data_IF_818026744982
#
_entry.id   IF_818026744982
#
_cell.length_a   1.000
_cell.length_b   1.000
_cell.length_c   1.000
_cell.angle_alpha   90.00
_cell.angle_beta   90.00
_cell.angle_gamma   90.00
#
_symmetry.space_group_name_H-M   'P 1'
#
loop_
_entity.id
_entity.type
_entity.pdbx_description
1 polymer ?
#
# COMPACT_ATOMS: atom_id res chain seq x y z
N UNK A 1 -12.28 11.55 -11.87
CA UNK A 1 -13.73 11.54 -11.71
C UNK A 1 -14.42 12.21 -12.90
N UNK A 2 -13.62 13.35 -13.11
CA UNK A 2 -14.58 14.38 -14.58
C UNK A 2 -14.44 13.80 -15.95
N UNK A 3 -13.42 13.08 -16.32
CA UNK A 3 -12.81 12.07 -17.55
C UNK A 3 -13.60 10.97 -17.17
N UNK A 4 -13.52 10.22 -16.19
CA UNK A 4 -14.86 8.80 -15.60
C UNK A 4 -16.26 9.35 -16.62
N UNK A 5 -17.06 10.21 -15.80
CA UNK A 5 -18.12 10.61 -15.93
C UNK A 5 -18.27 11.10 -17.25
N UNK A 6 -17.21 11.97 -18.08
CA UNK A 6 -17.57 12.31 -19.99
C UNK A 6 -17.39 10.92 -20.11
N UNK A 7 -16.88 10.39 -20.29
CA UNK A 7 -16.62 8.78 -20.93
C UNK A 7 -18.01 8.02 -20.74
N UNK A 8 -18.76 8.04 -19.45
CA UNK A 8 -19.92 7.44 -19.44
C UNK A 8 -21.19 8.01 -19.95
N UNK A 9 -20.63 9.07 -19.73
CA UNK A 9 -21.75 10.48 -20.74
C UNK A 9 -21.78 9.93 -22.53
N UNK A 10 -20.64 10.10 -23.11
CA UNK A 10 -20.09 9.51 -24.26
C UNK A 10 -21.08 8.05 -24.62
N UNK A 11 -20.80 7.36 -23.98
CA UNK A 11 -21.37 6.02 -23.41
C UNK A 11 -22.35 5.48 -23.45
N UNK A 12 -23.15 6.50 -22.93
CA UNK A 12 -24.32 6.33 -21.93
C UNK A 12 -25.16 5.11 -21.80
N UNK A 13 -25.83 4.82 -23.73
CA UNK A 13 -26.79 3.86 -24.04
C UNK A 13 -25.87 2.50 -24.42
N UNK A 14 -24.79 2.72 -25.00
CA UNK A 14 -24.10 1.29 -25.39
C UNK A 14 -23.55 0.60 -23.56
N UNK A 15 -23.56 1.48 -22.43
CA UNK A 15 -23.17 1.08 -21.06
C UNK A 15 -24.66 0.48 -20.34
N UNK A 16 -25.62 1.01 -21.44
CA UNK A 16 -27.01 0.53 -20.86
C UNK A 16 -27.42 1.13 -19.61
N UNK A 17 -27.10 2.26 -19.14
CA UNK A 17 -27.14 3.49 -18.13
C UNK A 17 -28.27 3.95 -17.57
N UNK A 18 -28.91 4.02 -16.72
CA UNK A 18 -30.07 5.31 -16.35
C UNK A 18 -29.75 6.32 -15.16
N UNK A 19 -29.96 7.01 -15.54
CA UNK A 19 -29.78 8.11 -14.70
C UNK A 19 -31.52 8.90 -14.52
N UNK A 20 -31.25 10.25 -13.40
CA UNK A 20 -31.75 10.92 -13.07
C UNK A 20 -31.76 12.35 -13.39
N UNK A 21 -32.20 13.22 -12.99
CA UNK A 21 -32.03 14.45 -13.01
C UNK A 21 -33.30 15.37 -12.11
N UNK A 22 -33.01 16.29 -11.11
CA UNK A 22 -33.91 16.99 -10.50
C UNK A 22 -33.14 18.97 -11.08
N UNK A 23 -34.38 19.22 -11.08
CA UNK A 23 -34.01 20.76 -11.62
C UNK A 23 -35.10 21.90 -10.49
N UNK A 24 -34.79 23.15 -10.08
CA UNK A 24 -35.56 24.35 -9.94
C UNK A 24 -35.55 25.35 -10.84
N UNK A 25 -37.20 25.70 -10.91
CA UNK A 25 -36.93 26.20 -12.67
C UNK A 25 -35.70 25.23 -13.86
N UNK A 26 -34.97 26.73 -13.96
CA UNK A 26 -34.10 26.43 -15.28
C UNK A 26 -32.95 25.26 -14.99
N UNK A 27 -32.90 25.46 -13.68
CA UNK A 27 -31.72 25.11 -12.89
C UNK A 27 -31.02 23.74 -12.53
N UNK A 28 -30.25 22.87 -12.94
CA UNK A 28 -29.67 21.33 -12.89
C UNK A 28 -29.35 21.75 -11.24
N UNK A 29 -29.93 20.91 -10.56
CA UNK A 29 -29.85 20.65 -8.88
C UNK A 29 -28.94 19.79 -8.33
N UNK A 30 -29.49 18.26 -8.91
CA UNK A 30 -28.91 17.09 -8.52
C UNK A 30 -29.28 16.29 -9.97
N UNK A 31 -28.10 15.12 -9.98
CA UNK A 31 -28.01 14.14 -10.66
C UNK A 31 -27.83 12.64 -10.40
N UNK A 32 -28.02 11.80 -10.76
CA UNK A 32 -27.40 10.50 -10.47
C UNK A 32 -27.46 9.76 -11.81
N UNK A 33 -26.51 8.66 -11.66
CA UNK A 33 -26.07 7.81 -13.07
C UNK A 33 -25.67 6.34 -12.28
N UNK A 34 -26.28 4.96 -13.34
CA UNK A 34 -25.58 4.00 -12.85
C UNK A 34 -25.97 2.85 -13.66
N UNK A 35 -25.52 1.59 -13.44
CA UNK A 35 -25.98 0.16 -14.63
C UNK A 35 -26.48 -0.92 -13.74
N UNK A 36 -27.01 -1.68 -14.36
CA UNK A 36 -27.60 -2.91 -14.10
C UNK A 36 -25.85 -3.93 -13.36
N UNK A 37 -25.82 -4.57 -12.13
CA UNK A 37 -25.16 -5.52 -11.89
C UNK A 37 -25.37 -6.85 -12.23
N UNK A 38 -26.84 -7.04 -12.15
CA UNK A 38 -27.58 -8.44 -12.39
C UNK A 38 -28.67 -7.63 -12.88
N UNK A 39 -29.14 -8.86 -12.68
CA UNK A 39 -30.76 -8.93 -13.12
C UNK A 39 -31.98 -8.00 -11.77
N UNK A 40 -31.03 -7.87 -10.50
CA UNK A 40 -32.24 -7.95 -9.42
C UNK A 40 -31.35 -6.87 -8.68
N UNK A 41 -30.00 -6.38 -9.45
CA UNK A 41 -28.74 -5.64 -7.78
C UNK A 41 -28.59 -4.07 -9.53
N UNK A 42 -29.06 -3.01 -9.01
CA UNK A 42 -28.65 -1.60 -9.91
C UNK A 42 -27.54 -1.40 -9.22
N UNK A 43 -26.81 -0.67 -9.68
CA UNK A 43 -25.42 -0.09 -8.98
C UNK A 43 -25.32 1.80 -8.93
N UNK A 44 -25.16 2.36 -8.73
CA UNK A 44 -25.30 3.76 -8.58
C UNK A 44 -23.92 4.29 -8.59
N UNK A 45 -23.14 4.78 -9.87
CA UNK A 45 -21.94 4.93 -10.24
C UNK A 45 -21.58 6.31 -9.45
N UNK A 46 -22.59 7.11 -9.79
CA UNK A 46 -22.35 8.62 -9.62
C UNK A 46 -23.83 9.73 -8.84
N UNK A 47 -23.72 10.15 -8.08
CA UNK A 47 -24.20 10.89 -7.50
C UNK A 47 -24.34 12.68 -7.22
N UNK A 48 -25.11 13.36 -7.41
CA UNK A 48 -24.41 14.91 -6.92
C UNK A 48 -25.32 15.67 -6.75
N UNK A 49 -25.50 16.76 -6.12
CA UNK A 49 -25.84 17.54 -5.50
C UNK A 49 -25.40 19.24 -5.66
N UNK A 50 -26.26 19.95 -5.78
CA UNK A 50 -25.78 21.47 -5.57
C UNK A 50 -26.10 21.69 -4.03
N UNK A 51 -25.29 21.63 -3.10
CA UNK A 51 -25.34 22.14 -1.70
C UNK A 51 -25.88 23.30 -1.36
N UNK A 52 -26.12 23.90 -1.78
CA UNK A 52 -26.91 25.50 -1.34
C UNK A 52 -28.63 25.29 -1.16
N UNK A 53 -28.99 23.96 -2.17
CA UNK A 53 -30.35 23.15 -2.06
C UNK A 53 -30.36 21.71 -0.83
N UNK A 54 -30.71 22.58 0.62
CA UNK A 54 -30.74 21.45 1.47
C UNK A 54 -31.96 20.20 0.73
N UNK A 55 -31.55 19.02 1.40
CA UNK A 55 -32.04 17.95 1.24
C UNK A 55 -31.82 17.52 -0.90
N UNK A 56 -30.81 18.34 -1.11
CA UNK A 56 -31.05 17.76 -2.49
C UNK A 56 -30.48 16.50 -3.15
N UNK A 57 -29.71 15.99 -2.03
CA UNK A 57 -28.98 14.23 -1.94
C UNK A 57 -29.99 13.45 -1.60
N UNK A 58 -30.61 13.80 -0.51
CA UNK A 58 -31.82 13.06 0.00
C UNK A 58 -32.90 12.53 -1.02
N UNK A 59 -33.02 13.65 -1.55
CA UNK A 59 -34.65 13.89 -2.60
C UNK A 59 -34.26 12.87 -4.33
N UNK A 60 -32.87 13.24 -4.58
CA UNK A 60 -32.20 12.58 -5.80
C UNK A 60 -32.35 11.53 -5.88
N UNK A 61 -31.79 10.77 -4.29
CA UNK A 61 -31.47 9.65 -4.62
C UNK A 61 -32.85 8.69 -3.82
N UNK A 62 -34.06 9.47 -3.37
CA UNK A 62 -34.70 8.86 -3.46
C UNK A 62 -36.09 8.42 -4.32
N UNK A 63 -36.46 9.53 -5.12
CA UNK A 63 -36.78 9.84 -6.36
C UNK A 63 -36.15 8.81 -7.29
N UNK A 64 -35.01 8.90 -7.97
CA UNK A 64 -33.96 7.78 -8.47
C UNK A 64 -34.56 6.25 -8.23
N UNK A 65 -34.49 5.99 -6.95
CA UNK A 65 -35.02 4.35 -6.34
C UNK A 65 -36.19 4.17 -6.67
N UNK A 66 -37.30 5.11 -6.85
CA UNK A 66 -38.87 5.00 -7.06
C UNK A 66 -38.99 4.60 -8.11
N UNK A 67 -37.94 5.36 -9.02
CA UNK A 67 -38.18 5.01 -10.88
C UNK A 67 -37.48 4.16 -11.50
N UNK A 68 -36.87 3.53 -10.23
CA UNK A 68 -35.92 2.25 -11.49
C UNK A 68 -36.85 1.23 -11.47
N UNK A 69 -36.48 0.44 -12.66
CA UNK A 69 -37.64 -0.47 -12.97
C UNK A 69 -37.58 -1.72 -12.10
N UNK A 70 -38.89 -2.08 -11.89
CA UNK A 70 -39.14 -3.28 -11.09
C UNK A 70 -38.53 -4.25 -10.47
N UNK A 71 -37.91 -4.73 -11.40
CA UNK A 71 -37.07 -5.59 -11.34
C UNK A 71 -35.95 -5.91 -10.40
N UNK A 72 -35.23 -4.31 -10.31
CA UNK A 72 -34.25 -4.27 -9.31
C UNK A 72 -34.81 -3.91 -8.01
N UNK A 73 -34.74 -4.87 -7.16
CA UNK A 73 -34.89 -5.18 -5.95
C UNK A 73 -33.69 -4.75 -4.67
N UNK A 74 -32.64 -4.22 -5.31
CA UNK A 74 -31.04 -3.81 -4.64
C UNK A 74 -30.50 -2.98 -4.88
N UNK A 75 -30.69 -1.76 -4.79
CA UNK A 75 -29.33 -0.81 -4.90
C UNK A 75 -27.83 -0.96 -4.08
N UNK A 76 -27.12 -0.67 -4.77
CA UNK A 76 -25.64 -1.25 -4.20
C UNK A 76 -25.52 0.34 -4.61
N UNK A 77 -25.07 1.09 -3.31
CA UNK A 77 -24.33 2.49 -3.23
C UNK A 77 -22.93 2.22 -3.41
N UNK A 78 -21.77 1.35 -4.02
CA UNK A 78 -20.58 1.02 -3.39
C UNK A 78 -19.98 1.84 -2.12
N UNK A 79 -18.40 1.76 -1.80
CA UNK A 79 -17.47 1.87 -0.95
C UNK A 79 -17.56 3.10 -0.53
N UNK A 80 -18.11 3.58 1.09
CA UNK A 80 -17.74 5.01 1.85
C UNK A 80 -15.96 5.18 1.65
N UNK A 81 -15.01 4.58 0.86
CA UNK A 81 -13.18 5.30 0.83
C UNK A 81 -12.73 5.23 1.96
N UNK A 82 -13.27 4.97 3.25
CA UNK A 82 -13.00 5.29 4.71
C UNK A 82 -13.19 6.81 4.95
N UNK A 83 -13.64 7.06 4.65
CA UNK A 83 -14.76 8.89 4.71
C UNK A 83 -15.50 8.61 5.89
N UNK A 84 -15.72 9.01 6.76
CA UNK A 84 -16.41 8.99 8.17
C UNK A 84 -17.92 9.32 7.88
N UNK A 85 -18.05 10.64 7.11
CA UNK A 85 -19.03 11.60 6.74
C UNK A 85 -20.03 10.72 5.65
N UNK A 86 -19.02 10.18 4.51
CA UNK A 86 -19.97 9.45 3.62
C UNK A 86 -20.36 7.76 4.41
N UNK A 87 -19.71 7.29 5.15
CA UNK A 87 -20.53 6.36 5.88
C UNK A 87 -21.72 6.45 7.06
N UNK A 88 -21.44 7.28 7.69
CA UNK A 88 -22.77 8.00 8.71
C UNK A 88 -23.73 8.38 7.44
N UNK A 89 -23.70 9.02 6.07
CA UNK A 89 -24.47 8.97 5.33
C UNK A 89 -25.37 7.93 4.45
N UNK A 90 -24.29 6.64 4.07
CA UNK A 90 -24.75 5.70 3.53
C UNK A 90 -25.33 4.55 5.10
N UNK A 91 -24.76 4.86 6.19
CA UNK A 91 -25.52 3.95 6.93
C UNK A 91 -27.12 4.50 7.68
N UNK A 92 -27.42 6.01 7.30
CA UNK A 92 -28.84 6.53 7.61
C UNK A 92 -29.90 6.05 6.76
N UNK A 93 -29.35 5.21 5.50
CA UNK A 93 -29.93 4.59 5.01
C UNK A 93 -30.54 3.39 5.03
N UNK A 94 -29.81 2.91 6.49
CA UNK A 94 -30.53 1.53 6.87
C UNK A 94 -30.48 0.41 6.29
N UNK A 95 -28.87 0.00 5.16
CA UNK A 95 -28.47 -0.57 4.35
C UNK A 95 -29.18 -2.59 4.95
N UNK A 96 -29.49 -2.61 3.75
CA UNK A 96 -30.28 -4.36 4.42
C UNK A 96 -29.05 -5.04 3.91
N UNK A 97 -27.88 -4.80 3.55
CA UNK A 97 -26.66 -5.77 3.28
C UNK A 97 -25.84 -5.01 3.32
N UNK A 98 -24.34 -5.60 4.03
CA UNK A 98 -22.96 -4.65 3.96
C UNK A 98 -22.11 -5.55 3.41
N UNK A 99 -21.25 -5.45 2.26
CA UNK A 99 -20.53 -6.61 1.81
C UNK A 99 -19.26 -5.97 2.23
N UNK A 100 -18.76 -7.60 2.55
CA UNK A 100 -17.65 -7.08 2.78
C UNK A 100 -16.75 -7.24 1.38
N UNK A 101 -15.74 -5.69 1.42
CA UNK A 101 -14.97 -5.79 0.22
C UNK A 101 -13.77 -6.65 0.14
N UNK A 102 -13.40 -7.60 -1.02
CA UNK A 102 -11.89 -8.39 -0.86
C UNK A 102 -11.06 -8.21 -1.86
N UNK A 103 -9.93 -7.98 -1.66
CA UNK A 103 -9.03 -7.42 -2.62
C UNK A 103 -8.28 -9.18 -2.68
N UNK A 104 -8.52 -10.03 -4.07
CA UNK A 104 -7.76 -10.69 -4.85
C UNK A 104 -6.49 -10.66 -5.49
N UNK A 105 -5.89 -10.87 -4.92
CA UNK A 105 -4.18 -10.75 -5.23
C UNK A 105 -3.60 -12.13 -5.35
N UNK A 106 -2.77 -12.18 -6.80
CA UNK A 106 -2.34 -13.06 -6.84
C UNK A 106 -0.40 -13.39 -6.87
N UNK A 107 -0.19 -13.63 -5.94
CA UNK A 107 1.10 -13.75 -5.50
C UNK A 107 1.53 -14.61 -6.27
N UNK A 108 3.07 -14.24 -6.23
CA UNK A 108 4.17 -15.37 -7.41
C UNK A 108 4.54 -16.45 -6.16
N UNK A 109 4.92 -17.54 -6.39
CA UNK A 109 5.47 -18.46 -5.43
C UNK A 109 6.53 -17.72 -4.56
N UNK A 110 7.25 -16.96 -5.63
CA UNK A 110 8.33 -16.44 -4.83
C UNK A 110 7.33 -15.31 -3.18
N UNK A 111 6.57 -14.26 -3.62
CA UNK A 111 6.15 -13.76 -2.64
C UNK A 111 5.44 -14.69 -1.35
N UNK A 112 4.75 -15.79 -1.58
CA UNK A 112 4.21 -16.45 -0.99
C UNK A 112 5.78 -17.20 0.03
N UNK A 113 6.43 -17.38 -0.59
CA UNK A 113 7.71 -18.09 0.00
C UNK A 113 8.51 -17.05 1.03
N UNK A 114 8.57 -15.77 0.81
CA UNK A 114 8.58 -14.34 1.56
C UNK A 114 7.91 -13.99 2.42
N UNK A 115 6.47 -14.23 2.22
CA UNK A 115 5.16 -14.03 3.30
C UNK A 115 5.46 -15.29 4.78
N UNK A 116 5.65 -16.28 4.22
CA UNK A 116 6.06 -17.60 5.27
C UNK A 116 7.02 -17.24 5.65
N UNK A 117 8.35 -17.03 5.45
CA UNK A 117 9.07 -16.78 5.80
C UNK A 117 9.60 -15.48 6.70
N UNK A 118 8.67 -13.98 6.49
CA UNK A 118 8.44 -12.83 7.30
C UNK A 118 7.73 -13.13 8.02
N UNK A 119 6.75 -14.38 8.42
CA UNK A 119 5.75 -14.59 9.21
C UNK A 119 6.84 -15.54 10.49
N UNK A 120 6.93 -16.53 9.94
CA UNK A 120 7.84 -17.33 11.24
C UNK A 120 9.11 -16.85 11.59
N UNK A 121 9.60 -14.87 11.03
CA UNK A 121 10.62 -14.68 11.58
C UNK A 121 10.59 -13.81 12.63
N UNK A 122 9.44 -12.84 12.02
CA UNK A 122 9.07 -11.13 12.33
C UNK A 122 8.01 -11.42 13.71
N UNK A 123 6.93 -12.28 13.18
CA UNK A 123 5.48 -12.56 13.83
C UNK A 123 4.54 -11.22 13.04
N UNK A 124 5.14 -10.89 12.36
CA UNK A 124 4.26 -9.37 11.74
C UNK A 124 2.66 -9.63 11.40
N UNK A 125 1.53 -9.19 11.84
CA UNK A 125 0.43 -9.32 10.99
C UNK A 125 0.24 -9.40 9.62
N UNK A 126 -0.63 -10.28 9.45
CA UNK A 126 -0.74 -10.60 7.89
C UNK A 126 -1.05 -9.24 6.82
N UNK A 127 -1.86 -8.49 7.13
CA UNK A 127 -2.26 -7.11 6.59
C UNK A 127 -1.08 -6.26 6.46
N UNK A 128 -0.07 -6.18 7.49
CA UNK A 128 1.11 -5.42 7.50
C UNK A 128 2.05 -6.25 6.31
N UNK A 129 2.54 -7.42 6.31
CA UNK A 129 2.88 -8.38 5.29
C UNK A 129 2.59 -8.29 3.80
N UNK A 130 1.16 -7.85 3.66
CA UNK A 130 0.54 -8.26 1.85
C UNK A 130 0.11 -6.67 1.82
N UNK A 131 0.58 -5.47 2.58
CA UNK A 131 0.75 -4.29 2.74
C UNK A 131 2.26 -3.58 2.35
N UNK A 132 3.09 -4.38 2.58
CA UNK A 132 4.13 -4.60 2.42
C UNK A 132 4.28 -5.01 0.70
N UNK A 133 3.86 -6.16 0.01
CA UNK A 133 4.34 -7.30 -0.86
C UNK A 133 3.22 -6.43 -2.09
N UNK A 134 2.58 -5.93 -2.05
CA UNK A 134 1.82 -5.48 -2.75
C UNK A 134 2.46 -4.22 -3.05
N UNK A 135 3.16 -3.22 -2.32
CA UNK A 135 3.61 -1.82 -2.97
C UNK A 135 4.51 -1.94 -3.29
N UNK A 136 5.38 -2.93 -2.44
CA UNK A 136 7.48 -2.26 -2.42
C UNK A 136 7.77 -3.90 -2.65
N UNK A 137 6.90 -4.87 -2.78
CA UNK A 137 7.89 -6.18 -3.13
C UNK A 137 8.15 -5.65 -4.73
N UNK A 138 9.30 -6.57 -5.09
CA UNK A 138 10.25 -6.62 -6.31
C UNK A 138 10.88 -8.06 -6.16
N UNK A 139 10.79 -8.73 -7.49
CA UNK A 139 11.66 -9.57 -7.64
C UNK A 139 13.39 -9.51 -7.81
N UNK A 140 13.36 -8.15 -8.32
CA UNK A 140 14.63 -7.69 -8.58
C UNK A 140 15.87 -7.09 -7.53
N UNK A 141 14.70 -6.98 -6.24
CA UNK A 141 15.02 -6.10 -5.25
C UNK A 141 14.96 -7.04 -4.07
N UNK A 142 14.40 -7.89 -4.03
CA UNK A 142 14.81 -9.80 -3.56
C UNK A 142 15.90 -10.09 -2.99
N UNK A 143 16.64 -10.42 -2.36
CA UNK A 143 17.78 -11.19 -2.35
C UNK A 143 17.04 -12.93 -1.43
N UNK A 144 17.45 -13.65 -1.52
CA UNK A 144 16.96 -15.36 -1.01
C UNK A 144 18.11 -16.30 -1.28
N UNK A 145 18.66 -16.86 0.21
CA UNK A 145 19.08 -18.25 -0.03
C UNK A 145 18.05 -19.48 0.05
N UNK A 146 18.18 -20.45 -0.56
CA UNK A 146 17.64 -21.34 -0.32
C UNK A 146 18.67 -22.33 0.60
N UNK A 147 17.68 -23.48 1.39
CA UNK A 147 18.63 -24.61 1.74
C UNK A 147 17.49 -25.80 1.95
N UNK A 148 17.80 -26.71 1.32
CA UNK A 148 17.26 -28.53 1.08
C UNK A 148 16.19 -28.13 0.02
N UNK A 149 15.99 -26.87 -0.94
CA UNK A 149 15.02 -26.79 -1.75
C UNK A 149 13.78 -25.65 -1.18
N UNK A 150 14.30 -25.11 -0.19
CA UNK A 150 13.21 -24.18 0.25
C UNK A 150 13.88 -22.81 0.73
N UNK A 151 12.86 -22.07 -0.06
CA UNK A 151 13.58 -20.26 0.59
C UNK A 151 14.07 -20.63 2.27
N UNK A 152 14.94 -20.34 2.75
CA UNK A 152 15.53 -20.44 4.57
C UNK A 152 15.75 -18.99 4.32
N UNK A 153 16.28 -18.10 3.56
CA UNK A 153 16.55 -16.66 4.47
C UNK A 153 16.13 -15.50 2.67
N UNK A 154 15.82 -14.10 3.51
CA UNK A 154 15.76 -13.30 2.89
C UNK A 154 15.89 -11.77 3.22
N UNK A 155 16.12 -11.44 2.30
CA UNK A 155 16.03 -9.81 2.31
C UNK A 155 15.65 -8.74 1.51
N UNK A 156 15.21 -7.66 1.71
CA UNK A 156 14.77 -6.70 0.61
C UNK A 156 15.85 -5.30 0.44
N UNK A 157 16.23 -5.16 -0.48
CA UNK A 157 17.12 -3.71 -1.35
C UNK A 157 16.35 -2.93 -1.89
N UNK A 158 15.79 -2.11 -0.45
CA UNK A 158 14.53 -0.82 -1.12
C UNK A 158 15.30 0.70 -1.14
N UNK A 159 14.90 1.05 -2.24
CA UNK A 159 15.35 2.38 -2.92
C UNK A 159 15.25 3.80 -2.17
N UNK A 160 15.48 4.83 -1.35
CA UNK A 160 15.64 5.44 -0.82
C UNK A 160 16.66 6.90 -1.07
N UNK A 161 16.29 7.99 -1.36
CA UNK A 161 17.08 8.89 -1.19
C UNK A 161 17.28 9.78 0.26
N UNK A 162 18.04 10.43 0.86
CA UNK A 162 18.28 10.63 1.99
C UNK A 162 19.71 11.84 1.99
N UNK A 163 19.99 12.57 3.22
CA UNK A 163 21.15 13.70 3.19
C UNK A 163 22.35 13.04 2.45
N UNK A 164 23.11 11.72 2.86
CA UNK A 164 24.07 11.27 2.19
C UNK A 164 23.48 10.69 0.24
N UNK A 165 23.07 10.89 -0.16
CA UNK A 165 22.30 10.90 -1.66
C UNK A 165 21.44 9.05 -1.92
N UNK A 166 21.80 8.93 -2.66
CA UNK A 166 21.60 7.94 -3.21
C UNK A 166 21.42 6.44 -1.90
N UNK A 167 20.57 6.17 -1.57
CA UNK A 167 20.64 5.12 -0.34
C UNK A 167 19.92 4.10 -0.77
N UNK A 168 20.10 2.45 -0.31
CA UNK A 168 19.55 1.10 -0.18
C UNK A 168 19.03 1.42 1.30
N UNK A 169 17.76 0.90 1.84
CA UNK A 169 17.71 0.48 2.74
C UNK A 169 17.54 -1.00 2.65
N UNK A 170 17.96 -1.72 3.54
CA UNK A 170 18.17 -3.51 3.68
C UNK A 170 17.24 -4.37 4.81
N UNK A 171 16.45 -4.52 4.14
CA UNK A 171 15.22 -4.37 4.76
C UNK A 171 14.67 -5.89 5.19
N UNK A 172 14.04 -6.22 6.24
CA UNK A 172 13.35 -7.35 6.45
C UNK A 172 14.36 -8.55 6.09
N UNK A 173 15.08 -8.43 7.12
CA UNK A 173 16.65 -9.23 6.68
C UNK A 173 16.29 -10.95 7.78
N UNK A 174 15.82 -11.47 7.23
CA UNK A 174 15.46 -12.95 8.26
C UNK A 174 16.14 -14.31 7.82
N UNK A 175 15.70 -15.10 8.59
CA UNK A 175 16.21 -16.26 8.38
C UNK A 175 15.56 -17.38 8.84
N UNK A 176 14.69 -18.35 8.06
CA UNK A 176 14.12 -19.45 9.13
C UNK A 176 14.08 -19.83 10.50
N UNK A 177 13.56 -20.02 11.80
CA UNK A 177 14.05 -20.32 12.70
C UNK A 177 15.18 -21.87 12.75
N UNK A 178 14.23 -22.75 11.78
CA UNK A 178 15.19 -24.04 11.88
C UNK A 178 16.50 -24.00 10.95
N UNK A 179 17.01 -23.18 10.39
CA UNK A 179 17.93 -22.32 9.02
C UNK A 179 18.38 -21.25 9.88
N UNK A 180 18.82 -21.00 11.15
CA UNK A 180 19.85 -20.67 11.45
C UNK A 180 21.29 -21.03 11.47
N UNK A 181 21.80 -20.14 11.88
CA UNK A 181 23.12 -20.25 12.34
C UNK A 181 24.23 -21.23 11.06
N UNK A 182 23.79 -21.24 9.79
CA UNK A 182 23.89 -21.95 8.74
C UNK A 182 24.81 -20.82 7.80
N UNK A 183 25.13 -19.13 8.29
CA UNK A 183 25.48 -18.24 7.21
C UNK A 183 24.46 -17.99 6.12
N UNK A 184 23.68 -18.37 6.42
CA UNK A 184 22.85 -17.97 5.08
C UNK A 184 22.71 -16.38 4.74
N UNK A 185 22.31 -15.78 5.83
CA UNK A 185 22.21 -14.01 6.08
C UNK A 185 23.44 -13.61 5.82
N UNK A 186 24.70 -13.72 6.43
CA UNK A 186 25.80 -13.73 5.91
C UNK A 186 26.02 -13.18 4.46
N UNK A 187 25.99 -14.73 3.98
CA UNK A 187 25.66 -14.62 2.11
C UNK A 187 24.99 -13.40 1.96
N UNK A 188 23.68 -13.63 2.01
CA UNK A 188 22.98 -12.38 1.64
C UNK A 188 23.13 -11.54 1.40
N UNK A 189 23.72 -11.10 2.67
CA UNK A 189 24.56 -9.57 2.69
C UNK A 189 25.75 -9.34 2.00
N UNK A 190 26.76 -10.45 2.25
CA UNK A 190 27.90 -10.24 1.07
C UNK A 190 27.41 -9.69 -0.50
N UNK A 191 25.97 -10.28 -0.71
CA UNK A 191 25.61 -10.19 -2.29
C UNK A 191 24.66 -8.78 -2.27
N UNK A 192 24.29 -8.33 -0.64
CA UNK A 192 23.56 -7.13 -1.36
C UNK A 192 24.63 -5.72 -0.98
N UNK A 193 25.75 -5.97 -0.10
CA UNK A 193 26.76 -5.40 -0.44
C UNK A 193 27.28 -5.16 -2.01
N UNK A 194 27.60 -6.32 -2.00
CA UNK A 194 28.40 -5.92 -3.66
C UNK A 194 27.13 -5.45 -4.78
N UNK A 195 25.77 -5.29 -4.82
CA UNK A 195 24.86 -4.93 -6.09
C UNK A 195 24.76 -4.02 -5.32
N UNK A 196 24.78 -3.24 -3.87
CA UNK A 196 24.79 -1.47 -3.51
C UNK A 196 26.36 -1.22 -4.49
N UNK A 197 27.30 -1.67 -4.40
CA UNK A 197 28.21 -0.99 -4.53
C UNK A 197 28.23 -0.90 -6.16
N UNK A 198 27.76 -2.21 -6.70
CA UNK A 198 27.83 -2.02 -8.34
C UNK A 198 26.81 -1.07 -8.68
N UNK A 199 25.57 -0.79 -8.04
CA UNK A 199 24.45 0.15 -8.65
C UNK A 199 25.07 2.14 -8.36
N UNK A 200 26.43 1.95 -7.83
CA UNK A 200 26.79 2.94 -7.44
C UNK A 200 25.80 4.00 -5.94
N UNK A 201 25.40 3.06 -5.54
CA UNK A 201 24.61 3.90 -4.40
C UNK A 201 25.20 4.16 -3.53
N UNK A 202 25.23 6.05 -2.50
CA UNK A 202 26.47 6.70 -2.26
C UNK A 202 26.25 5.98 -0.74
N UNK A 203 25.04 5.42 -0.14
CA UNK A 203 24.75 4.96 1.48
C UNK A 203 23.76 3.85 1.18
N UNK A 204 24.14 3.12 2.47
CA UNK A 204 22.99 1.70 2.99
C UNK A 204 22.31 1.99 4.16
N UNK A 205 21.45 1.75 4.34
CA UNK A 205 20.93 1.39 5.70
C UNK A 205 20.16 0.49 6.56
N UNK A 206 20.16 -0.03 7.69
CA UNK A 206 19.62 -1.12 8.38
C UNK A 206 19.08 -0.81 9.76
N UNK A 207 18.05 -1.08 10.29
CA UNK A 207 17.52 -0.86 11.84
C UNK A 207 17.83 -2.31 12.47
N UNK A 208 18.90 -2.90 13.12
CA UNK A 208 18.95 -3.79 14.07
C UNK A 208 17.77 -4.54 14.67
N UNK A 209 17.13 -5.20 14.45
CA UNK A 209 16.02 -5.62 15.61
C UNK A 209 16.79 -5.77 17.04
N UNK A 210 17.56 -6.10 16.98
CA UNK A 210 18.56 -6.32 18.23
C UNK A 210 20.01 -6.03 18.87
N UNK A 211 20.26 -5.70 19.95
CA UNK A 211 21.26 -5.13 19.66
C UNK A 211 22.59 -5.63 19.46
N UNK A 212 22.65 -6.68 20.00
CA UNK A 212 23.49 -8.19 18.96
C UNK A 212 23.85 -8.13 17.88
N UNK A 213 22.48 -7.78 17.09
CA UNK A 213 22.83 -7.94 15.43
C UNK A 213 24.16 -6.46 14.76
N UNK A 214 24.07 -5.46 15.77
CA UNK A 214 25.07 -4.94 15.20
C UNK A 214 26.34 -5.16 15.20
N UNK A 215 26.65 -6.46 16.01
CA UNK A 215 27.90 -7.30 15.63
C UNK A 215 28.27 -7.99 14.44
N UNK A 216 26.90 -8.63 13.99
CA UNK A 216 26.95 -9.06 12.83
C UNK A 216 26.55 -8.11 11.73
N UNK A 217 26.13 -6.95 11.54
CA UNK A 217 26.22 -5.89 10.48
C UNK A 217 27.82 -5.21 10.89
N UNK A 218 28.63 -5.03 11.45
CA UNK A 218 29.77 -4.52 11.53
C UNK A 218 30.81 -4.74 10.36
N UNK A 219 30.84 -5.86 10.43
CA UNK A 219 31.88 -6.76 9.27
C UNK A 219 31.47 -6.12 7.80
N UNK A 220 30.35 -6.11 7.71
CA UNK A 220 29.71 -5.34 6.20
C UNK A 220 30.28 -3.47 5.89
N UNK A 221 30.66 -2.96 7.30
CA UNK A 221 30.57 -1.71 7.18
C UNK A 221 29.76 -0.59 7.51
N UNK A 222 29.06 -1.58 8.54
CA UNK A 222 27.84 -0.69 8.78
C UNK A 222 28.44 -0.13 10.30
N UNK A 223 28.04 0.98 10.54
CA UNK A 223 28.22 1.58 12.01
C UNK A 223 27.29 2.98 12.33
N UNK A 224 27.08 3.02 13.43
CA UNK A 224 26.80 4.11 14.17
C UNK A 224 25.17 3.44 14.97
N UNK A 225 24.11 4.46 15.47
CA UNK A 225 22.93 4.34 15.62
C UNK A 225 22.21 5.55 15.39
N UNK A 226 21.88 6.13 14.22
CA UNK A 226 21.70 7.08 14.05
C UNK A 226 20.27 7.29 14.12
N UNK A 227 19.43 8.06 14.63
CA UNK A 227 17.95 8.10 14.32
C UNK A 227 17.47 8.22 13.01
N UNK A 228 16.69 7.94 12.50
CA UNK A 228 16.29 7.47 10.90
C UNK A 228 14.81 7.65 11.12
N UNK A 229 14.30 8.55 9.95
CA UNK A 229 12.55 9.33 9.39
C UNK A 229 12.50 8.48 8.26
N UNK A 230 11.15 7.88 7.91
CA UNK A 230 10.80 7.44 6.07
C UNK A 230 9.63 8.12 6.12
N UNK A 231 9.66 8.58 4.73
CA UNK A 231 8.87 9.28 4.00
C UNK A 231 8.50 8.33 2.70
N UNK A 232 7.19 7.57 2.67
CA UNK A 232 6.75 7.03 1.65
C UNK A 232 5.35 7.74 1.28
N UNK A 233 5.06 7.45 -0.41
CA UNK A 233 4.06 8.03 -0.81
C UNK A 233 2.77 7.55 -0.77
N UNK A 234 2.44 6.87 0.15
CA UNK A 234 1.63 6.47 0.34
C UNK A 234 1.17 6.35 2.22
N UNK A 235 2.56 6.75 2.54
CA UNK A 235 2.34 6.55 4.08
C UNK A 235 2.99 5.46 4.80
N UNK A 236 3.35 4.24 4.31
CA UNK A 236 3.59 2.98 4.86
C UNK A 236 4.95 3.62 5.62
N UNK A 237 4.65 3.01 7.14
CA UNK A 237 5.71 2.56 7.92
C UNK A 237 6.99 2.00 7.71
N UNK A 238 8.15 2.49 7.84
CA UNK A 238 9.21 1.74 7.29
C UNK A 238 10.40 1.25 8.84
N UNK A 239 9.15 2.21 9.40
CA UNK A 239 10.55 2.06 10.88
C UNK A 239 9.86 0.68 11.98
N UNK A 240 10.15 0.56 12.62
CA UNK A 240 9.83 0.02 13.72
C UNK A 240 8.21 -0.09 14.47
N UNK A 241 7.76 0.57 14.24
CA UNK A 241 6.50 1.37 14.58
C UNK A 241 6.85 2.11 15.84
N UNK A 242 8.11 2.54 16.39
CA UNK A 242 8.65 3.08 17.33
C UNK A 242 9.26 3.76 17.90
N UNK A 243 9.47 5.50 16.81
CA UNK A 243 10.40 6.02 16.55
C UNK A 243 11.42 6.09 17.67
N UNK A 244 11.89 5.63 18.75
CA UNK A 244 12.63 5.61 19.78
C UNK A 244 13.54 4.43 19.50
N UNK A 245 12.88 3.46 18.82
CA UNK A 245 13.91 2.60 18.48
C UNK A 245 14.60 2.40 16.90
N UNK A 246 13.81 3.69 15.99
CA UNK A 246 14.28 3.66 14.38
C UNK A 246 15.64 4.35 14.49
N UNK A 247 16.75 3.53 15.29
CA UNK A 247 18.11 3.47 15.05
C UNK A 247 19.18 2.99 14.15
N UNK A 248 18.88 3.43 12.92
CA UNK A 248 19.89 3.12 12.00
C UNK A 248 21.47 3.17 11.88
N UNK A 249 22.02 1.70 11.55
CA UNK A 249 23.03 1.51 11.59
C UNK A 249 23.62 2.05 10.04
N UNK A 250 24.43 2.43 9.08
CA UNK A 250 24.81 3.01 8.27
C UNK A 250 25.89 2.59 7.42
N UNK A 251 26.29 1.88 6.37
CA UNK A 251 27.72 2.38 5.53
C UNK A 251 27.44 3.09 4.36
N UNK A 252 28.26 4.07 4.34
CA UNK A 252 28.46 5.27 3.43
C UNK A 252 30.06 4.66 2.47
N UNK A 253 29.36 5.20 1.10
CA UNK A 253 30.81 5.23 -0.28
C UNK A 253 32.33 5.96 0.28
N UNK A 254 31.59 7.29 0.82
CA UNK A 254 33.13 7.70 1.08
C UNK A 254 32.02 7.93 2.77
N UNK A 255 33.50 7.37 3.27
CA UNK A 255 33.77 7.48 4.48
C UNK A 255 33.68 8.90 5.43
N UNK A 256 34.21 9.84 4.66
CA UNK A 256 35.00 10.87 5.20
C UNK A 256 33.78 12.06 4.91
N UNK A 257 32.48 11.59 4.12
CA UNK A 257 31.21 12.37 4.58
C UNK A 257 30.95 12.53 5.47
N UNK A 258 30.02 13.84 6.08
CA UNK A 258 30.22 13.80 7.23
C UNK A 258 28.55 13.34 7.68
N UNK A 259 28.50 12.58 8.71
CA UNK A 259 27.31 11.70 9.16
C UNK A 259 26.19 12.90 9.58
N UNK A 260 24.72 12.86 9.57
CA UNK A 260 23.62 13.99 10.07
C UNK A 260 23.27 13.10 11.28
N UNK A 261 22.65 14.48 11.74
CA UNK A 261 22.41 14.08 13.30
C UNK A 261 21.14 12.99 13.38
N UNK A 262 20.29 12.95 12.37
CA UNK A 262 19.02 12.42 12.28
C UNK A 262 19.07 12.20 10.73
N UNK A 263 19.17 10.84 10.37
CA UNK A 263 18.66 10.53 8.54
C UNK A 263 17.13 10.60 8.23
N UNK A 264 17.21 11.63 7.63
CA UNK A 264 16.12 11.67 6.26
C UNK A 264 15.78 10.79 5.20
N UNK A 265 14.74 10.03 5.18
CA UNK A 265 14.70 8.62 4.06
C UNK A 265 13.75 9.39 2.95
N UNK A 266 13.80 9.40 1.97
CA UNK A 266 12.43 9.68 1.14
C UNK A 266 12.75 8.52 0.31
N UNK A 267 10.94 7.67 0.49
CA UNK A 267 11.18 6.44 -0.68
C UNK A 267 11.33 7.35 -1.80
N UNK A 268 11.92 6.25 -3.14
CA UNK A 268 11.24 6.68 -4.81
C UNK A 268 11.18 5.00 -5.48
N UNK A 269 10.72 5.28 -6.22
CA UNK A 269 10.12 4.25 -7.00
C UNK A 269 10.96 4.71 -8.63
N UNK A 270 12.43 3.85 -9.18
CA UNK A 270 12.53 4.00 -10.08
C UNK A 270 11.47 3.57 -10.93
N UNK A 271 11.28 5.11 -12.11
CA UNK A 271 10.02 4.97 -13.06
C UNK A 271 11.23 3.34 -13.96
#
# INVERSE_FOLDING_TARGET
EQRAMQRAFDHFEELEMLGGCIYVGDKLVAFTFGSAVNDHTFDTHVEKADTDYDGAFTIINKLFAEHLPERFTLINREEDLGIDGLRQSKLSYHPAVIQHKFTAIHLHPDEIACKELWTAAFGDDEQFIDSFLIRYYSRSRMLTAEYEGRTAAMLHLLPFESQLGRTTYIYGVATAPEFRRRGLAGKLMGEAMRLIADRGDDAALLIPSEEWLRGFYAPYGFSGAIPVTFASPDGFDFGTGDPSKDLAMVWRRDASAPMPETLQCSYYKKK
#
